data_IF_284876128060
#
_entry.id   IF_284876128060
#
_cell.length_a   1.000
_cell.length_b   1.000
_cell.length_c   1.000
_cell.angle_alpha   90.00
_cell.angle_beta   90.00
_cell.angle_gamma   90.00
#
_symmetry.space_group_name_H-M   'P 1'
#
loop_
_entity.id
_entity.type
_entity.pdbx_description
1 polymer ?
#
# COMPACT_ATOMS: atom_id res chain seq x y z
N UNK A 1 -51.25 -7.01 40.50
CA UNK A 1 -50.57 -5.25 40.89
C UNK A 1 -49.11 -5.99 40.68
N UNK A 2 -47.91 -5.39 40.43
CA UNK A 2 -47.94 -4.03 38.98
C UNK A 2 -46.36 -4.10 38.46
N UNK A 3 -45.69 -4.42 37.59
CA UNK A 3 -44.65 -3.56 37.01
C UNK A 3 -43.40 -3.41 37.62
N UNK A 4 -42.09 -4.60 37.74
CA UNK A 4 -40.88 -4.27 37.99
C UNK A 4 -40.05 -5.23 37.02
N UNK A 5 -40.61 -5.05 35.59
CA UNK A 5 -39.96 -5.50 35.03
C UNK A 5 -39.44 -3.92 34.05
N UNK A 6 -38.33 -3.97 34.19
CA UNK A 6 -37.20 -2.73 33.91
C UNK A 6 -36.00 -2.54 34.69
N UNK A 7 -35.05 -2.81 34.64
CA UNK A 7 -34.58 -2.04 33.68
C UNK A 7 -33.14 -3.34 33.14
N UNK A 8 -33.33 -3.49 31.71
CA UNK A 8 -32.12 -3.60 30.97
C UNK A 8 -30.91 -2.25 31.03
N UNK A 9 -29.69 -2.49 30.99
CA UNK A 9 -28.92 -1.42 30.87
C UNK A 9 -27.67 -2.31 30.13
N UNK A 10 -28.30 -2.66 29.27
CA UNK A 10 -27.24 -3.25 27.84
C UNK A 10 -26.54 -2.07 27.27
N UNK A 11 -25.35 -2.19 28.19
CA UNK A 11 -24.51 -1.24 27.87
C UNK A 11 -23.91 -1.23 26.24
N UNK A 12 -24.38 -1.00 25.56
CA UNK A 12 -23.66 -1.32 23.84
C UNK A 12 -22.49 -0.61 23.51
N UNK A 13 -21.58 -0.84 24.08
CA UNK A 13 -20.32 -0.14 24.10
C UNK A 13 -19.85 -0.02 22.31
N UNK A 14 -20.39 0.77 21.57
CA UNK A 14 -20.17 1.43 20.03
C UNK A 14 -19.08 1.17 19.38
N UNK A 15 -18.85 -0.50 19.04
CA UNK A 15 -17.50 -0.84 17.90
C UNK A 15 -17.42 -0.01 16.91
N UNK A 16 -16.79 1.68 16.61
CA UNK A 16 -16.27 2.26 15.67
C UNK A 16 -15.59 1.05 14.68
N UNK A 17 -16.43 0.03 13.89
CA UNK A 17 -15.90 -0.53 12.69
C UNK A 17 -15.80 0.97 11.77
N UNK A 18 -14.52 1.57 11.08
CA UNK A 18 -14.36 2.00 10.59
C UNK A 18 -14.99 1.88 9.58
N UNK A 19 -15.79 2.05 8.79
CA UNK A 19 -16.26 1.53 7.82
C UNK A 19 -15.10 1.99 6.50
N UNK A 20 -14.45 0.93 5.83
CA UNK A 20 -13.40 1.38 4.92
C UNK A 20 -14.23 1.78 3.44
N UNK A 21 -14.65 3.01 3.18
CA UNK A 21 -15.19 3.02 2.03
C UNK A 21 -13.47 2.71 1.03
N UNK A 22 -14.22 1.97 -0.04
CA UNK A 22 -13.31 1.26 -0.76
C UNK A 22 -13.26 2.78 -2.02
N UNK A 23 -12.18 3.94 -1.82
CA UNK A 23 -12.38 4.89 -2.51
C UNK A 23 -11.44 4.25 -3.93
N UNK A 24 -11.75 3.49 -4.79
CA UNK A 24 -11.20 2.63 -5.65
C UNK A 24 -10.26 4.10 -6.57
N UNK A 25 -9.36 3.99 -6.95
CA UNK A 25 -8.26 4.68 -7.44
C UNK A 25 -7.63 4.08 -8.35
N UNK A 26 -8.23 3.79 -9.96
CA UNK A 26 -8.25 3.27 -10.99
C UNK A 26 -6.97 3.61 -11.70
N UNK A 27 -6.62 4.18 -11.78
CA UNK A 27 -5.57 4.89 -11.91
C UNK A 27 -3.95 4.08 -11.35
N UNK A 28 -4.20 4.07 -10.13
CA UNK A 28 -3.02 3.34 -9.71
C UNK A 28 -2.87 2.00 -10.00
N UNK A 29 -4.09 1.46 -10.38
CA UNK A 29 -4.53 -0.17 -10.76
C UNK A 29 -2.96 -0.41 -11.82
N UNK A 30 -2.75 0.22 -12.75
CA UNK A 30 -2.45 0.70 -13.76
C UNK A 30 -0.87 0.89 -13.60
N UNK A 31 -0.57 1.42 -12.82
CA UNK A 31 0.57 2.35 -12.61
C UNK A 31 1.63 1.21 -11.41
N UNK A 32 0.29 0.68 -10.74
CA UNK A 32 0.98 -0.27 -9.42
C UNK A 32 1.69 -1.29 -10.57
N UNK A 33 0.69 -2.19 -11.59
CA UNK A 33 0.66 -3.22 -12.61
C UNK A 33 1.83 -3.33 -13.48
N UNK A 34 2.23 -1.57 -13.83
CA UNK A 34 3.33 -1.84 -14.42
C UNK A 34 5.09 -1.84 -13.93
N UNK A 35 4.89 -1.39 -12.52
CA UNK A 35 5.57 -1.48 -11.74
C UNK A 35 6.34 -2.92 -11.48
N UNK A 36 5.08 -3.49 -10.74
CA UNK A 36 4.95 -4.96 -10.65
C UNK A 36 5.49 -6.02 -11.60
N UNK A 37 5.09 -5.85 -12.70
CA UNK A 37 5.30 -6.62 -13.90
C UNK A 37 6.50 -5.89 -14.42
N UNK A 38 7.52 -4.93 -14.14
CA UNK A 38 9.00 -4.56 -14.29
C UNK A 38 9.13 -5.57 -13.32
N UNK A 39 9.74 -5.48 -12.44
CA UNK A 39 10.20 -5.93 -11.49
C UNK A 39 10.18 -8.10 -11.54
N UNK A 40 9.09 -8.49 -11.92
CA UNK A 40 8.80 -9.69 -12.01
C UNK A 40 9.33 -10.24 -13.54
N UNK A 41 9.29 -9.14 -14.61
CA UNK A 41 10.04 -9.53 -15.98
C UNK A 41 11.53 -8.99 -15.95
N UNK A 42 11.90 -8.34 -15.26
CA UNK A 42 13.16 -8.29 -14.99
C UNK A 42 14.29 -9.37 -14.45
N UNK A 43 15.04 -9.76 -15.06
CA UNK A 43 15.95 -10.59 -14.75
C UNK A 43 16.57 -9.88 -12.96
N UNK A 44 17.13 -10.67 -11.79
CA UNK A 44 17.97 -10.19 -10.84
C UNK A 44 19.30 -9.00 -11.05
N UNK A 45 20.05 -9.40 -12.26
CA UNK A 45 21.60 -8.69 -12.55
C UNK A 45 20.49 -7.38 -13.09
N UNK A 46 19.36 -7.22 -13.93
CA UNK A 46 19.35 -5.85 -14.47
C UNK A 46 18.68 -4.94 -13.13
N UNK A 47 17.98 -5.51 -12.23
CA UNK A 47 17.38 -4.74 -10.82
C UNK A 47 18.67 -4.40 -10.16
N UNK A 48 19.54 -5.42 -10.38
CA UNK A 48 20.62 -4.80 -9.31
C UNK A 48 21.48 -4.15 -9.66
N UNK A 49 22.06 -3.85 -10.95
CA UNK A 49 22.02 -2.43 -11.75
C UNK A 49 21.39 -1.71 -11.73
N UNK A 50 20.35 -1.53 -11.91
CA UNK A 50 19.76 -0.46 -12.21
C UNK A 50 19.29 0.43 -10.54
N UNK A 51 19.28 -0.53 -9.29
CA UNK A 51 19.46 -0.26 -7.77
C UNK A 51 20.64 0.34 -7.39
N UNK A 52 21.91 -0.30 -8.33
CA UNK A 52 23.30 -0.10 -7.74
C UNK A 52 23.34 1.35 -8.49
N UNK A 53 22.55 1.76 -9.76
CA UNK A 53 23.05 3.38 -10.98
C UNK A 53 21.84 4.40 -10.07
N UNK A 54 20.66 3.71 -9.67
CA UNK A 54 19.58 5.03 -8.82
C UNK A 54 20.25 5.08 -7.13
N UNK A 55 21.01 4.33 -6.57
CA UNK A 55 21.77 4.31 -5.16
C UNK A 55 22.54 6.01 -4.73
N UNK A 56 21.90 6.38 -4.27
CA UNK A 56 22.60 7.77 -3.84
C UNK A 56 21.94 8.99 -5.01
N UNK A 57 21.22 8.68 -6.14
CA UNK A 57 21.23 9.82 -6.56
C UNK A 57 19.35 10.45 -6.34
N UNK A 58 19.36 11.29 -6.27
CA UNK A 58 18.28 12.03 -6.20
C UNK A 58 16.75 11.57 -7.45
N UNK A 59 15.95 11.58 -6.12
CA UNK A 59 14.91 10.88 -7.17
C UNK A 59 14.44 11.88 -8.07
N UNK A 60 13.97 11.26 -9.29
CA UNK A 60 13.45 12.07 -10.61
C UNK A 60 12.67 13.00 -9.98
N UNK A 61 12.16 14.45 -10.78
CA UNK A 61 10.89 15.08 -10.47
C UNK A 61 9.60 14.71 -10.78
N UNK A 62 9.28 13.57 -11.07
CA UNK A 62 8.33 12.70 -11.54
C UNK A 62 8.17 11.78 -10.08
N UNK A 63 9.16 11.03 -10.02
CA UNK A 63 8.76 10.24 -8.71
C UNK A 63 8.66 11.43 -7.42
N UNK A 64 9.27 12.24 -7.22
CA UNK A 64 9.44 13.32 -6.15
C UNK A 64 7.69 13.56 -6.15
N UNK A 65 7.15 14.01 -7.16
CA UNK A 65 5.79 14.29 -7.18
C UNK A 65 4.54 13.26 -6.76
N UNK A 66 4.76 11.89 -7.36
CA UNK A 66 4.21 10.62 -7.18
C UNK A 66 4.74 10.77 -5.53
N UNK A 67 5.39 10.57 -4.76
CA UNK A 67 6.29 10.76 -3.45
C UNK A 67 5.24 11.64 -2.66
N UNK A 68 4.92 12.48 -2.84
CA UNK A 68 4.32 13.47 -2.74
C UNK A 68 3.15 13.95 -2.48
N UNK A 69 2.16 12.95 -3.73
CA UNK A 69 1.04 12.98 -3.85
C UNK A 69 0.08 11.38 -2.57
N UNK A 70 1.24 10.79 -2.75
CA UNK A 70 1.31 9.64 -1.70
C UNK A 70 1.51 9.67 -0.37
N UNK A 71 2.43 11.07 -0.03
CA UNK A 71 2.51 11.41 1.59
C UNK A 71 0.91 12.24 1.95
N UNK A 72 0.44 12.75 0.79
CA UNK A 72 -0.99 13.74 1.15
C UNK A 72 -1.83 12.81 1.15
N UNK A 73 -2.07 11.89 0.84
CA UNK A 73 -3.33 11.05 0.78
C UNK A 73 -2.72 9.60 1.14
N UNK A 74 -2.84 9.23 2.58
CA UNK A 74 -3.12 8.51 3.37
C UNK A 74 -3.87 6.94 2.69
N UNK A 75 -5.23 6.88 2.61
CA UNK A 75 -5.63 5.99 1.74
C UNK A 75 -5.11 5.63 -0.07
N UNK A 76 -4.56 6.47 -0.41
CA UNK A 76 -4.20 6.39 -1.85
C UNK A 76 -2.49 5.47 -1.89
N UNK A 77 -1.80 6.17 -0.31
CA UNK A 77 -0.74 5.10 0.06
C UNK A 77 -0.99 3.23 0.47
N UNK A 78 -1.67 3.62 0.87
CA UNK A 78 -2.06 1.94 1.72
C UNK A 78 -2.68 1.51 0.27
N UNK A 79 -3.55 1.74 -0.59
CA UNK A 79 -3.74 0.60 -1.97
C UNK A 79 -2.59 0.91 -2.29
N UNK A 80 -1.91 1.62 -2.92
CA UNK A 80 -0.43 1.65 -4.11
C UNK A 80 0.58 0.29 -3.00
N UNK A 81 0.79 0.79 -1.87
CA UNK A 81 1.39 -0.14 -1.19
C UNK A 81 1.27 -1.88 -1.01
N UNK A 82 0.07 -1.82 -0.48
CA UNK A 82 -0.75 -3.11 -0.67
C UNK A 82 -0.60 -3.75 -2.13
N UNK A 83 -0.32 -3.23 -3.20
CA UNK A 83 -0.84 -3.82 -4.42
C UNK A 83 0.88 -4.13 -5.07
N UNK A 84 2.04 -2.61 -4.33
CA UNK A 84 2.89 -3.26 -4.97
C UNK A 84 4.23 -4.15 -4.38
N UNK A 85 3.89 -3.98 -2.70
CA UNK A 85 5.20 -4.40 -1.77
C UNK A 85 5.57 -6.02 -1.84
N UNK A 86 4.08 -6.98 -1.48
CA UNK A 86 4.12 -8.31 -1.83
C UNK A 86 4.97 -8.86 -2.92
N UNK A 87 4.80 -8.34 -4.03
CA UNK A 87 5.15 -9.07 -5.27
C UNK A 87 6.76 -8.71 -5.57
N UNK A 88 7.25 -7.11 -4.98
CA UNK A 88 8.23 -6.39 -5.66
C UNK A 88 9.40 -7.00 -4.00
N UNK A 89 8.89 -7.16 -3.09
CA UNK A 89 9.81 -7.47 -2.13
C UNK A 89 10.12 -9.18 -2.04
N UNK A 90 9.07 -10.12 -2.71
CA UNK A 90 9.45 -11.42 -2.82
C UNK A 90 10.56 -11.31 -3.98
N UNK A 91 10.28 -10.54 -5.47
CA UNK A 91 11.58 -10.73 -6.20
C UNK A 91 12.89 -10.13 -5.52
N UNK A 92 12.36 -9.49 -4.82
CA UNK A 92 13.65 -8.42 -4.20
C UNK A 92 14.53 -8.89 -3.22
N UNK A 93 13.74 -10.70 -2.47
CA UNK A 93 14.25 -11.38 -1.61
C UNK A 93 15.09 -12.66 -2.54
N UNK A 94 14.21 -13.21 -3.54
CA UNK A 94 14.59 -14.37 -4.48
C UNK A 94 16.52 -13.74 -5.45
N UNK A 95 15.97 -12.11 -5.51
CA UNK A 95 17.19 -11.78 -5.81
C UNK A 95 18.28 -11.46 -5.05
N UNK A 96 17.87 -11.72 -4.16
CA UNK A 96 19.04 -11.61 -2.44
C UNK A 96 19.64 -9.64 -2.02
N UNK A 97 18.57 -8.78 -2.87
CA UNK A 97 18.50 -7.75 -2.43
C UNK A 97 18.10 -7.03 -1.24
N UNK A 98 17.19 -7.34 -0.08
CA UNK A 98 16.55 -7.89 0.89
C UNK A 98 16.61 -8.98 1.16
N UNK A 99 17.08 -8.97 2.80
CA UNK A 99 17.41 -10.68 3.74
C UNK A 99 15.94 -10.83 4.27
#
# INVERSE_FOLDING_TARGET
MTRRFLRLVVGSALLFSGVVNAQQFPMLDEVAGKIVQKYQNSTCEQLWQEKSQKQGQPKSPSEQRAVQLLRTDPQMRAEFINRVAAPIANKMFECGMIP
#
